data_IF_864321432880
#
_entry.id   IF_864321432880
#
_cell.length_a   1.000
_cell.length_b   1.000
_cell.length_c   1.000
_cell.angle_alpha   90.00
_cell.angle_beta   90.00
_cell.angle_gamma   90.00
#
_symmetry.space_group_name_H-M   'P 1'
#
loop_
_entity.id
_entity.type
_entity.pdbx_description
1 polymer ?
#
# COMPACT_ATOMS: atom_id res chain seq x y z
N UNK A 1 -6.03 -53.73 90.08
CA UNK A 1 -5.33 -52.96 88.91
C UNK A 1 -6.10 -53.43 87.46
N UNK A 2 -5.97 -52.69 86.98
CA UNK A 2 -7.15 -52.26 85.74
C UNK A 2 -6.11 -53.05 84.31
N UNK A 3 -6.66 -52.98 83.46
CA UNK A 3 -7.18 -53.08 82.72
C UNK A 3 -6.47 -52.66 81.29
N UNK A 4 -6.55 -53.24 79.86
CA UNK A 4 -7.56 -53.61 78.95
C UNK A 4 -6.96 -53.37 77.58
N UNK A 5 -7.24 -54.69 76.87
CA UNK A 5 -7.29 -54.18 75.14
C UNK A 5 -6.11 -53.93 73.96
N UNK A 6 -6.22 -54.85 73.31
CA UNK A 6 -5.38 -54.49 71.96
C UNK A 6 -6.17 -53.94 71.11
N UNK A 7 -5.49 -53.54 69.48
CA UNK A 7 -5.96 -53.56 68.41
C UNK A 7 -6.00 -52.49 67.37
N UNK A 8 -5.40 -51.97 66.74
CA UNK A 8 -6.06 -51.66 65.73
C UNK A 8 -7.17 -51.96 64.61
N UNK A 9 -7.73 -50.31 64.29
CA UNK A 9 -8.48 -50.02 63.77
C UNK A 9 -8.04 -48.92 63.21
N UNK A 10 -8.88 -48.62 62.10
CA UNK A 10 -8.96 -47.04 61.58
C UNK A 10 -7.72 -45.91 61.26
N UNK A 11 -6.95 -45.91 60.44
CA UNK A 11 -7.18 -44.62 59.28
C UNK A 11 -7.02 -44.72 57.79
N UNK A 12 -7.68 -45.53 57.42
CA UNK A 12 -7.68 -45.53 55.44
C UNK A 12 -8.31 -44.45 55.66
N UNK A 13 -8.17 -43.31 54.79
CA UNK A 13 -8.90 -42.04 54.21
C UNK A 13 -8.36 -42.16 52.44
N UNK A 14 -8.96 -42.83 51.95
CA UNK A 14 -8.46 -42.58 50.12
C UNK A 14 -9.68 -41.57 50.19
N UNK A 15 -8.60 -40.63 49.16
CA UNK A 15 -8.60 -39.33 48.80
C UNK A 15 -8.20 -39.23 47.27
N UNK A 16 -7.91 -40.27 46.54
CA UNK A 16 -7.59 -40.43 45.70
C UNK A 16 -8.48 -40.91 44.02
N UNK A 17 -9.30 -39.79 43.55
CA UNK A 17 -10.23 -39.69 42.93
C UNK A 17 -11.59 -38.86 42.36
N UNK A 18 -10.81 -37.62 42.67
CA UNK A 18 -11.81 -36.69 42.34
C UNK A 18 -11.23 -35.40 41.69
N UNK A 19 -9.86 -35.65 41.21
CA UNK A 19 -9.14 -34.99 40.22
C UNK A 19 -8.88 -34.82 38.98
N UNK A 20 -8.99 -36.24 38.49
CA UNK A 20 -9.04 -36.73 37.25
C UNK A 20 -10.07 -36.49 36.08
N UNK A 21 -11.18 -36.09 37.21
CA UNK A 21 -12.68 -35.54 36.05
C UNK A 21 -12.81 -34.58 35.63
N UNK A 22 -12.06 -33.59 36.79
CA UNK A 22 -12.08 -31.51 36.34
C UNK A 22 -10.62 -31.57 35.65
N UNK A 23 -10.35 -32.23 34.80
CA UNK A 23 -9.20 -32.03 33.76
C UNK A 23 -9.78 -32.39 32.37
N UNK A 24 -10.48 -33.55 32.59
CA UNK A 24 -11.46 -33.99 31.59
C UNK A 24 -12.28 -33.19 30.91
N UNK A 25 -13.08 -32.36 32.35
CA UNK A 25 -13.96 -31.53 31.88
C UNK A 25 -13.09 -30.13 31.19
N UNK A 26 -12.11 -29.34 31.65
CA UNK A 26 -11.71 -28.25 30.88
C UNK A 26 -11.29 -28.65 29.67
N UNK A 27 -10.37 -29.44 29.55
CA UNK A 27 -10.16 -29.93 28.28
C UNK A 27 -11.38 -30.08 26.61
N UNK A 28 -12.25 -30.34 27.29
CA UNK A 28 -13.54 -30.64 26.77
C UNK A 28 -13.96 -28.69 26.16
N UNK A 29 -14.21 -28.33 26.98
CA UNK A 29 -14.26 -26.82 27.21
C UNK A 29 -13.62 -25.76 26.84
N UNK A 30 -12.35 -26.03 26.49
CA UNK A 30 -11.01 -25.66 25.46
C UNK A 30 -11.13 -26.05 24.34
N UNK A 31 -11.73 -27.20 24.12
CA UNK A 31 -11.32 -27.84 22.81
C UNK A 31 -13.04 -27.04 21.63
N UNK A 32 -13.84 -26.97 23.09
CA UNK A 32 -15.05 -26.27 22.25
C UNK A 32 -15.23 -24.71 22.26
N UNK A 33 -14.44 -24.30 22.88
CA UNK A 33 -14.02 -22.88 22.59
C UNK A 33 -13.27 -22.50 21.31
N UNK A 34 -12.39 -23.27 21.15
CA UNK A 34 -11.47 -23.00 19.82
C UNK A 34 -11.95 -23.82 18.47
N UNK A 35 -13.03 -24.83 18.91
CA UNK A 35 -14.07 -25.39 17.66
C UNK A 35 -14.70 -23.99 17.10
N UNK A 36 -15.28 -23.31 18.72
CA UNK A 36 -16.20 -23.21 18.66
C UNK A 36 -15.90 -21.51 17.98
N UNK A 37 -14.31 -20.58 18.31
CA UNK A 37 -14.07 -20.02 18.12
C UNK A 37 -13.49 -19.74 16.12
N UNK A 38 -13.01 -21.01 15.78
CA UNK A 38 -12.84 -21.34 14.60
C UNK A 38 -14.11 -21.09 13.55
N UNK A 39 -15.30 -21.95 14.38
CA UNK A 39 -16.17 -21.29 12.98
C UNK A 39 -17.01 -19.98 13.29
N UNK A 40 -16.64 -18.98 14.64
CA UNK A 40 -17.02 -17.84 14.29
C UNK A 40 -16.97 -16.74 13.45
N UNK A 41 -15.28 -16.81 12.90
CA UNK A 41 -14.51 -16.22 11.72
C UNK A 41 -15.55 -17.01 10.32
N UNK A 42 -15.74 -17.85 10.20
CA UNK A 42 -16.34 -18.63 8.88
C UNK A 42 -17.95 -18.00 8.94
N UNK A 43 -18.22 -17.86 9.80
CA UNK A 43 -19.90 -17.51 9.89
C UNK A 43 -20.06 -15.68 10.38
N UNK A 44 -19.18 -14.95 10.72
CA UNK A 44 -19.50 -13.72 10.45
C UNK A 44 -19.62 -12.64 9.05
N UNK A 45 -19.15 -13.32 8.05
CA UNK A 45 -19.16 -12.75 6.81
C UNK A 45 -20.49 -12.83 5.86
N UNK A 46 -20.26 -13.98 6.02
CA UNK A 46 -22.47 -14.85 5.80
C UNK A 46 -23.68 -14.07 6.49
N UNK A 47 -23.32 -13.60 7.64
CA UNK A 47 -24.14 -13.05 8.74
C UNK A 47 -24.85 -11.11 8.29
N UNK A 48 -23.28 -10.63 7.79
CA UNK A 48 -22.98 -9.70 7.31
C UNK A 48 -23.64 -9.03 6.18
N UNK A 49 -23.18 -9.90 5.04
CA UNK A 49 -23.90 -9.71 3.24
C UNK A 49 -25.30 -10.15 3.92
N UNK A 50 -25.95 -11.03 4.46
CA UNK A 50 -27.48 -11.20 4.76
C UNK A 50 -28.31 -10.09 5.07
N UNK A 51 -27.59 -9.22 6.14
CA UNK A 51 -28.04 -8.17 6.99
C UNK A 51 -27.98 -6.64 6.15
N UNK A 52 -26.91 -6.86 5.25
CA UNK A 52 -26.66 -5.66 3.84
C UNK A 52 -27.86 -5.87 2.29
N UNK A 53 -27.92 -6.77 2.75
CA UNK A 53 -29.12 -7.61 1.52
C UNK A 53 -30.56 -6.56 1.77
N UNK A 54 -30.89 -7.29 3.23
CA UNK A 54 -32.07 -6.92 3.54
C UNK A 54 -32.63 -5.07 3.75
N UNK A 55 -30.90 -4.61 4.10
CA UNK A 55 -31.28 -3.22 4.41
C UNK A 55 -31.55 -2.68 2.82
N UNK A 56 -30.95 -3.45 2.07
CA UNK A 56 -31.20 -2.76 0.43
C UNK A 56 -32.54 -3.06 0.29
N UNK A 57 -33.30 -4.27 0.23
CA UNK A 57 -34.44 -4.32 0.42
C UNK A 57 -35.55 -3.65 1.22
N UNK A 58 -35.08 -2.62 1.89
CA UNK A 58 -36.00 -2.23 2.55
C UNK A 58 -35.61 -0.43 2.28
N UNK A 59 -34.88 -0.40 1.27
CA UNK A 59 -34.94 1.07 0.96
C UNK A 59 -33.82 1.62 1.83
N UNK A 60 -33.25 0.75 2.71
CA UNK A 60 -32.07 1.54 3.74
C UNK A 60 -30.75 1.44 2.65
N UNK A 61 -30.58 2.44 1.36
CA UNK A 61 -29.60 2.33 0.57
C UNK A 61 -29.08 3.73 0.16
N UNK A 62 -27.56 3.70 -0.43
CA UNK A 62 -26.87 5.31 -0.23
C UNK A 62 -26.06 5.09 -1.88
N UNK A 63 -26.08 5.65 -2.25
CA UNK A 63 -24.97 5.98 -3.97
C UNK A 63 -23.81 6.94 -3.43
N UNK A 64 -22.42 5.95 -3.58
CA UNK A 64 -21.06 6.96 -3.07
C UNK A 64 -20.76 7.09 -4.42
N UNK A 65 -20.89 8.50 -4.70
CA UNK A 65 -19.68 9.16 -5.64
C UNK A 65 -18.29 9.49 -5.09
N UNK A 66 -17.30 9.14 -6.25
CA UNK A 66 -15.94 9.01 -5.73
C UNK A 66 -15.66 9.54 -6.74
N UNK A 67 -14.04 10.60 -6.12
CA UNK A 67 -13.43 11.88 -7.05
C UNK A 67 -12.15 11.27 -6.51
N UNK A 68 -11.22 10.60 -7.66
CA UNK A 68 -9.56 10.46 -7.28
C UNK A 68 -8.66 11.24 -8.04
N UNK A 69 -7.59 11.47 -7.62
CA UNK A 69 -6.67 12.42 -7.76
C UNK A 69 -5.40 12.02 -7.29
N UNK A 70 -4.31 11.95 -8.78
CA UNK A 70 -3.20 11.58 -8.60
C UNK A 70 -2.26 13.16 -7.63
N UNK A 71 -1.62 12.13 -6.62
CA UNK A 71 -0.71 13.23 -6.14
C UNK A 71 0.94 13.25 -7.01
N UNK A 72 0.96 13.73 -8.14
CA UNK A 72 1.68 13.24 -8.92
C UNK A 72 1.51 14.61 -9.80
N UNK A 73 2.91 15.67 -9.67
CA UNK A 73 3.41 16.81 -10.63
C UNK A 73 2.61 16.89 -12.08
N UNK A 74 1.37 17.13 -12.71
CA UNK A 74 0.41 17.34 -14.04
C UNK A 74 -0.31 16.59 -13.63
N UNK A 75 -0.95 15.80 -12.72
CA UNK A 75 -2.08 15.83 -12.93
C UNK A 75 -3.29 15.74 -13.63
N UNK A 76 -2.90 14.06 -13.82
CA UNK A 76 -3.84 13.32 -14.88
C UNK A 76 -4.82 12.45 -14.10
N UNK A 77 -5.81 12.21 -14.32
CA UNK A 77 -7.02 11.38 -13.80
C UNK A 77 -6.61 10.40 -14.00
N UNK A 78 -6.73 9.55 -13.20
CA UNK A 78 -6.14 7.94 -12.99
C UNK A 78 -7.55 7.34 -13.51
N UNK A 79 -7.20 7.29 -14.91
CA UNK A 79 -8.34 6.36 -15.99
C UNK A 79 -7.83 5.02 -16.09
N UNK A 80 -6.94 4.58 -15.65
CA UNK A 80 -6.58 2.96 -15.25
C UNK A 80 -6.99 2.72 -13.83
N UNK A 81 -7.18 2.96 -12.87
CA UNK A 81 -7.58 2.84 -11.40
C UNK A 81 -8.82 2.09 -11.55
N UNK A 82 -9.02 0.92 -10.83
CA UNK A 82 -10.24 0.44 -10.27
C UNK A 82 -10.53 0.47 -8.85
N UNK A 83 -11.95 0.48 -8.39
CA UNK A 83 -12.58 0.70 -7.15
C UNK A 83 -12.91 -0.70 -6.68
N UNK A 84 -13.13 -1.24 -5.82
CA UNK A 84 -13.38 -2.42 -5.17
C UNK A 84 -14.10 -2.01 -3.93
N UNK A 85 -15.65 -2.24 -4.06
CA UNK A 85 -16.11 -1.89 -2.91
C UNK A 85 -16.50 -3.22 -2.05
N UNK A 86 -16.49 -3.64 -0.62
CA UNK A 86 -16.28 -5.19 -0.35
C UNK A 86 -16.18 -5.96 -1.24
N UNK A 87 -17.62 -6.98 -1.27
CA UNK A 87 -17.13 -8.10 -1.90
C UNK A 87 -17.65 -8.06 -4.37
N UNK A 88 -18.37 -6.79 -4.03
CA UNK A 88 -18.68 -6.36 -5.31
C UNK A 88 -17.70 -6.13 -6.21
N UNK A 89 -18.09 -6.47 -7.65
CA UNK A 89 -17.54 -6.14 -8.82
C UNK A 89 -16.37 -4.83 -9.14
N UNK A 90 -15.71 -5.17 -9.64
CA UNK A 90 -14.64 -3.65 -9.70
C UNK A 90 -15.35 -2.64 -10.23
N UNK A 91 -15.30 -1.01 -10.35
CA UNK A 91 -15.45 -0.05 -10.85
C UNK A 91 -14.31 0.77 -11.45
N UNK A 92 -14.53 0.45 -12.32
CA UNK A 92 -13.34 1.31 -13.53
C UNK A 92 -13.84 2.84 -13.42
N UNK A 93 -12.72 3.47 -12.97
CA UNK A 93 -12.24 4.93 -13.06
C UNK A 93 -12.13 5.33 -14.52
N UNK A 94 -13.51 6.41 -14.39
CA UNK A 94 -13.32 7.45 -15.33
C UNK A 94 -13.18 8.63 -15.38
N UNK A 95 -11.95 9.71 -15.60
CA UNK A 95 -12.04 10.89 -15.96
C UNK A 95 -11.72 11.39 -14.01
N UNK A 96 -11.28 10.15 -13.14
CA UNK A 96 -10.93 10.30 -11.71
C UNK A 96 -11.93 10.47 -11.06
N UNK A 97 -13.28 9.83 -11.56
CA UNK A 97 -14.16 9.96 -11.20
C UNK A 97 -15.36 8.15 -10.88
N UNK A 98 -15.60 8.12 -9.94
CA UNK A 98 -16.47 6.52 -10.00
C UNK A 98 -17.94 6.66 -9.23
N UNK A 99 -18.87 5.80 -9.50
CA UNK A 99 -20.08 5.79 -8.84
C UNK A 99 -20.56 4.49 -8.69
N UNK A 100 -20.59 3.84 -7.26
CA UNK A 100 -21.56 2.80 -6.76
C UNK A 100 -22.64 3.28 -6.63
N UNK A 101 -23.64 2.30 -6.98
CA UNK A 101 -25.27 2.42 -6.70
C UNK A 101 -25.74 1.46 -5.78
N UNK A 102 -26.71 1.48 -4.83
CA UNK A 102 -27.40 0.66 -3.89
C UNK A 102 -26.57 0.10 -2.87
N UNK A 103 -25.69 0.72 -2.17
CA UNK A 103 -24.85 0.33 -1.11
C UNK A 103 -25.75 0.12 -0.05
N UNK A 104 -25.59 -0.79 1.02
CA UNK A 104 -26.50 -0.74 1.87
C UNK A 104 -25.90 0.50 3.09
N UNK A 105 -26.81 0.77 3.93
CA UNK A 105 -26.36 1.93 5.08
C UNK A 105 -25.61 1.25 5.90
N UNK A 106 -24.34 1.90 6.34
CA UNK A 106 -23.42 1.15 7.24
C UNK A 106 -21.91 1.54 6.70
N UNK A 107 -21.10 0.82 7.42
CA UNK A 107 -19.45 0.90 6.78
C UNK A 107 -19.36 0.06 5.68
N UNK A 108 -18.55 0.26 5.00
CA UNK A 108 -18.56 0.02 3.77
C UNK A 108 -16.70 -0.23 3.67
N UNK A 109 -15.51 -0.99 3.32
CA UNK A 109 -14.24 -1.23 2.83
C UNK A 109 -14.10 -1.12 1.58
N UNK A 110 -13.81 0.17 0.97
CA UNK A 110 -13.37 0.81 -0.24
C UNK A 110 -11.82 0.12 -0.49
N UNK A 111 -11.89 -0.43 -1.61
CA UNK A 111 -9.91 -0.93 -1.81
C UNK A 111 -9.75 -0.09 -3.60
N UNK A 112 -8.50 0.21 -3.60
CA UNK A 112 -8.67 1.23 -5.01
C UNK A 112 -7.33 1.12 -5.33
N UNK A 113 -6.79 0.52 -6.66
CA UNK A 113 -5.98 0.62 -7.49
C UNK A 113 -6.11 0.18 -8.64
N UNK A 114 -4.89 -0.02 -9.14
CA UNK A 114 -4.54 -0.06 -10.82
C UNK A 114 -3.69 -0.19 -11.28
N UNK A 115 -3.17 -0.06 -12.65
CA UNK A 115 -1.49 -0.60 -12.77
C UNK A 115 -1.01 0.97 -12.59
N UNK A 116 0.57 1.07 -11.98
CA UNK A 116 1.52 2.12 -11.70
C UNK A 116 0.77 2.61 -10.53
N UNK A 117 0.04 2.54 -9.91
CA UNK A 117 -0.98 2.73 -8.19
C UNK A 117 -0.33 1.56 -7.32
N UNK A 118 -0.03 2.30 -5.84
CA UNK A 118 0.06 2.16 -4.96
C UNK A 118 -1.48 1.98 -4.40
N UNK A 119 -1.78 0.26 -3.46
CA UNK A 119 -3.14 0.29 -3.56
C UNK A 119 -3.34 0.58 -1.93
N UNK A 120 -4.30 1.63 -2.09
CA UNK A 120 -5.49 2.71 -1.34
C UNK A 120 -6.52 1.55 -0.63
N UNK A 121 -6.36 1.64 0.73
CA UNK A 121 -7.73 0.86 1.62
C UNK A 121 -8.16 2.14 2.45
N UNK A 122 -9.47 2.34 2.21
CA UNK A 122 -9.87 3.23 2.96
C UNK A 122 -11.56 2.67 3.33
N UNK A 123 -12.34 3.20 4.92
CA UNK A 123 -13.56 2.64 4.94
C UNK A 123 -14.39 3.88 4.83
N UNK A 124 -15.62 3.70 4.56
CA UNK A 124 -16.34 4.84 4.64
C UNK A 124 -18.05 4.45 5.23
N UNK A 125 -18.65 5.11 5.75
CA UNK A 125 -19.84 4.78 6.23
C UNK A 125 -20.64 5.74 5.25
N UNK A 126 -21.92 4.58 5.13
CA UNK A 126 -22.71 4.98 4.20
C UNK A 126 -24.16 5.32 4.42
N UNK A 127 -24.79 6.44 4.47
CA UNK A 127 -25.78 6.99 4.81
C UNK A 127 -26.92 6.86 3.89
N UNK A 128 -28.32 7.08 4.15
CA UNK A 128 -29.14 6.84 2.74
C UNK A 128 -29.15 7.83 1.68
N UNK A 129 -29.21 7.81 0.65
CA UNK A 129 -29.09 8.71 -0.65
C UNK A 129 -27.55 8.93 -0.95
N UNK A 130 -27.09 10.49 -1.57
CA UNK A 130 -26.05 10.79 -1.83
C UNK A 130 -24.83 10.76 -1.03
N UNK A 131 -23.62 10.08 -1.18
CA UNK A 131 -22.75 10.08 0.00
C UNK A 131 -21.34 10.40 -1.38
N UNK A 132 -20.11 11.17 -0.51
CA UNK A 132 -19.02 11.43 -1.83
C UNK A 132 -17.56 10.87 -0.32
N UNK A 133 -16.89 10.87 -1.42
CA UNK A 133 -15.11 10.13 -0.91
C UNK A 133 -14.35 10.97 -1.82
N UNK A 134 -13.00 11.85 -1.46
CA UNK A 134 -12.21 11.84 -2.35
C UNK A 134 -10.79 11.07 -2.25
N UNK A 135 -10.20 10.43 -2.69
CA UNK A 135 -8.86 10.04 -2.10
C UNK A 135 -7.98 10.38 -3.19
N UNK A 136 -6.54 10.54 -2.44
CA UNK A 136 -5.42 10.66 -3.08
C UNK A 136 -4.66 9.55 -3.72
N UNK A 137 -4.15 8.99 -4.74
CA UNK A 137 -2.94 8.45 -5.19
C UNK A 137 -2.05 8.45 -5.35
N UNK A 138 -1.09 7.18 -4.89
CA UNK A 138 0.38 7.71 -4.87
C UNK A 138 0.14 6.44 -6.31
N UNK A 139 1.47 7.20 -6.64
CA UNK A 139 2.25 6.01 -8.00
C UNK A 139 3.10 5.07 -7.21
N UNK A 140 3.13 4.10 -7.72
CA UNK A 140 4.08 3.16 -7.86
C UNK A 140 5.52 3.72 -7.90
N UNK A 141 6.61 3.62 -6.87
CA UNK A 141 7.98 3.67 -7.08
C UNK A 141 8.94 3.65 -8.75
N UNK A 142 8.31 2.64 -9.21
CA UNK A 142 8.38 2.29 -10.71
C UNK A 142 7.74 3.01 -11.67
N UNK A 143 6.06 3.59 -11.69
CA UNK A 143 6.00 4.19 -12.71
C UNK A 143 6.12 5.83 -12.15
N UNK A 144 6.46 6.12 -11.13
CA UNK A 144 6.75 7.22 -10.82
C UNK A 144 8.55 7.18 -11.44
N UNK A 145 9.25 6.09 -11.59
CA UNK A 145 10.69 6.30 -12.10
C UNK A 145 10.26 6.39 -13.58
N UNK A 146 9.46 5.75 -14.32
CA UNK A 146 9.19 5.52 -15.33
C UNK A 146 8.90 7.10 -15.93
N UNK A 147 7.52 7.53 -15.30
CA UNK A 147 7.25 9.08 -15.80
C UNK A 147 8.70 10.18 -15.55
N UNK A 148 9.98 9.80 -14.87
CA UNK A 148 10.78 10.38 -14.31
C UNK A 148 11.74 10.77 -15.36
N UNK A 149 11.90 9.48 -15.61
CA UNK A 149 12.80 8.97 -17.13
C UNK A 149 12.37 9.53 -18.51
N UNK A 150 11.23 9.21 -18.84
CA UNK A 150 10.23 9.80 -19.90
C UNK A 150 10.58 11.23 -19.79
N UNK A 151 10.87 12.57 -18.85
CA UNK A 151 10.81 14.06 -19.38
C UNK A 151 12.48 13.54 -18.95
N UNK A 152 13.37 13.21 -18.66
CA UNK A 152 14.52 13.20 -18.89
C UNK A 152 15.14 12.80 -20.51
N UNK A 153 14.38 11.94 -20.97
CA UNK A 153 14.11 11.42 -22.15
C UNK A 153 14.28 12.42 -23.70
N UNK A 154 13.20 12.91 -23.43
CA UNK A 154 12.27 13.77 -24.22
C UNK A 154 13.36 15.43 -23.24
N UNK A 155 14.15 15.36 -22.48
CA UNK A 155 15.23 16.48 -22.23
C UNK A 155 14.00 17.84 -21.90
N UNK A 156 13.09 17.41 -21.63
CA UNK A 156 11.83 18.50 -20.49
C UNK A 156 12.97 18.66 -19.00
N UNK A 157 13.77 19.68 -18.74
CA UNK A 157 14.30 19.45 -17.86
C UNK A 157 13.93 19.99 -16.65
N UNK A 158 13.17 21.26 -16.77
CA UNK A 158 12.12 21.96 -15.99
C UNK A 158 10.74 21.10 -15.50
N UNK A 159 10.77 19.86 -16.08
CA UNK A 159 9.51 18.94 -15.75
C UNK A 159 10.65 18.04 -14.84
N UNK A 160 11.25 17.53 -15.23
CA UNK A 160 12.56 17.18 -14.45
C UNK A 160 12.69 17.29 -13.20
N UNK A 161 13.23 18.48 -13.44
CA UNK A 161 13.26 19.34 -11.60
C UNK A 161 11.94 18.76 -10.53
N UNK A 162 10.69 18.93 -11.52
CA UNK A 162 9.71 18.84 -10.33
C UNK A 162 9.73 17.76 -9.71
N UNK A 163 10.34 16.41 -10.19
CA UNK A 163 10.49 15.34 -8.89
C UNK A 163 11.95 15.30 -8.66
N UNK A 164 12.56 15.67 -8.49
CA UNK A 164 13.70 15.95 -7.43
C UNK A 164 13.17 16.10 -5.78
N UNK A 165 14.02 15.57 -5.19
CA UNK A 165 13.52 15.35 -3.85
C UNK A 165 14.24 17.40 -3.08
N UNK A 166 12.54 17.67 -2.03
CA UNK A 166 13.39 18.39 -1.71
C UNK A 166 14.46 19.00 -0.95
N UNK A 167 15.18 18.36 -0.79
CA UNK A 167 16.80 18.52 -0.41
C UNK A 167 17.47 19.03 -1.97
N UNK A 168 17.34 18.30 -2.79
CA UNK A 168 18.14 18.66 -3.86
C UNK A 168 17.40 19.57 -4.43
N UNK A 169 16.04 19.80 -4.62
CA UNK A 169 15.90 21.45 -5.19
C UNK A 169 16.09 22.96 -4.27
N UNK A 170 16.51 22.38 -2.70
CA UNK A 170 17.17 22.85 -1.95
C UNK A 170 18.04 23.62 -2.11
N UNK A 171 19.38 22.87 -2.57
CA UNK A 171 20.89 23.31 -3.18
C UNK A 171 20.87 23.89 -4.35
N UNK A 172 20.07 24.06 -5.72
CA UNK A 172 19.84 24.75 -6.74
C UNK A 172 18.51 25.38 -7.40
N UNK A 173 18.31 26.29 -7.45
CA UNK A 173 17.08 26.58 -8.03
C UNK A 173 16.60 25.91 -9.58
N UNK A 174 15.40 25.77 -9.66
CA UNK A 174 14.86 25.49 -10.86
C UNK A 174 15.52 26.04 -12.38
N UNK A 175 15.59 27.40 -12.55
CA UNK A 175 16.38 28.34 -13.57
C UNK A 175 18.11 27.62 -13.50
N UNK A 176 18.48 27.46 -12.74
CA UNK A 176 19.90 27.31 -12.68
C UNK A 176 19.94 25.51 -12.89
N UNK A 177 19.22 24.83 -12.33
CA UNK A 177 19.14 22.87 -13.10
C UNK A 177 18.63 23.33 -13.80
N UNK A 178 17.95 24.16 -15.12
CA UNK A 178 17.74 23.65 -16.70
C UNK A 178 18.88 24.49 -17.37
N UNK A 179 19.73 25.78 -16.83
CA UNK A 179 20.91 25.92 -17.55
C UNK A 179 21.67 24.99 -17.77
N UNK A 180 22.04 24.48 -16.63
CA UNK A 180 23.19 23.61 -16.18
C UNK A 180 22.81 22.22 -16.62
N UNK A 181 21.58 21.47 -17.00
CA UNK A 181 21.51 20.48 -17.76
C UNK A 181 21.37 21.10 -18.99
N UNK A 182 20.61 21.98 -19.78
CA UNK A 182 21.14 22.59 -21.28
C UNK A 182 22.36 22.46 -22.14
N UNK A 183 22.93 23.17 -20.78
CA UNK A 183 24.64 23.40 -21.10
C UNK A 183 25.27 21.63 -21.24
N UNK A 184 25.67 21.10 -20.44
CA UNK A 184 25.74 18.95 -20.72
C UNK A 184 24.92 18.91 -21.88
N UNK A 185 23.38 18.92 -21.95
CA UNK A 185 22.65 18.83 -23.64
C UNK A 185 23.63 19.21 -24.50
N UNK A 186 23.82 20.23 -24.94
CA UNK A 186 24.44 21.18 -25.56
C UNK A 186 26.37 20.27 -25.63
N UNK A 187 26.73 20.18 -25.09
CA UNK A 187 28.37 19.59 -24.73
C UNK A 187 28.02 18.47 -25.42
N UNK A 188 27.40 17.25 -25.03
CA UNK A 188 27.51 16.29 -24.99
C UNK A 188 26.88 15.60 -25.88
N UNK A 189 25.24 16.31 -26.72
CA UNK A 189 24.12 15.81 -27.51
C UNK A 189 23.80 14.28 -26.66
N UNK A 190 23.51 14.11 -25.23
CA UNK A 190 23.10 13.18 -25.10
C UNK A 190 21.76 12.74 -24.95
N UNK A 191 21.46 11.91 -25.51
CA UNK A 191 20.14 11.38 -25.23
C UNK A 191 19.77 10.10 -25.05
N UNK A 192 18.67 9.65 -24.49
CA UNK A 192 18.56 8.38 -23.84
C UNK A 192 17.34 8.29 -25.10
N UNK A 193 17.46 7.00 -25.70
CA UNK A 193 16.93 6.61 -26.87
C UNK A 193 15.85 5.29 -26.57
N UNK A 194 15.99 4.65 -25.38
CA UNK A 194 15.16 3.90 -24.57
C UNK A 194 15.49 3.35 -23.53
N UNK A 195 14.62 3.08 -22.37
CA UNK A 195 15.12 2.64 -21.15
C UNK A 195 13.88 1.92 -20.55
N UNK A 196 13.98 0.87 -19.86
CA UNK A 196 13.28 0.01 -19.20
C UNK A 196 13.54 -0.02 -17.53
N UNK A 197 12.39 0.12 -16.89
CA UNK A 197 12.24 0.55 -15.42
C UNK A 197 12.10 -1.32 -14.83
N UNK A 198 13.24 -1.84 -13.76
CA UNK A 198 13.18 -2.51 -13.21
C UNK A 198 12.38 -2.53 -12.06
N UNK A 199 11.33 -3.42 -11.54
CA UNK A 199 10.97 -3.46 -9.92
C UNK A 199 11.81 -3.10 -8.95
N UNK A 200 11.11 -2.07 -8.24
CA UNK A 200 12.11 -1.23 -7.24
C UNK A 200 12.53 -2.41 -6.07
N UNK A 201 13.42 -2.17 -4.91
CA UNK A 201 13.73 -2.81 -4.28
C UNK A 201 13.86 -1.75 -3.11
N UNK A 202 13.02 -2.03 -2.36
CA UNK A 202 12.20 -1.58 -0.67
C UNK A 202 13.73 -1.52 -0.09
N UNK A 203 14.68 -0.26 0.67
CA UNK A 203 15.63 -0.29 1.34
C UNK A 203 15.04 0.33 2.62
N UNK A 204 15.68 -0.96 3.73
CA UNK A 204 15.14 -0.17 4.76
C UNK A 204 16.14 1.22 4.99
N UNK A 205 17.26 1.26 4.76
CA UNK A 205 18.39 2.52 4.64
C UNK A 205 18.97 2.22 3.81
N UNK A 206 19.21 3.85 3.19
CA UNK A 206 20.77 4.22 2.41
C UNK A 206 21.27 5.52 2.41
N UNK A 207 22.64 5.30 2.61
CA UNK A 207 23.28 6.65 2.55
C UNK A 207 23.59 7.16 1.52
N UNK A 208 23.11 8.55 0.97
CA UNK A 208 23.70 8.98 0.24
C UNK A 208 24.85 9.46 -0.30
N UNK A 209 25.37 9.10 -1.30
CA UNK A 209 26.60 9.21 -1.57
C UNK A 209 27.29 10.15 -1.50
N UNK A 210 27.06 11.55 -1.91
CA UNK A 210 27.29 13.15 -1.88
C UNK A 210 27.18 13.86 -0.86
N UNK A 211 25.75 13.73 0.07
CA UNK A 211 25.86 14.08 1.53
C UNK A 211 25.85 13.20 2.67
N UNK A 212 26.48 12.02 2.42
CA UNK A 212 26.19 11.25 3.99
C UNK A 212 25.78 10.98 4.51
N UNK A 213 24.05 11.81 3.98
CA UNK A 213 22.90 11.73 4.56
C UNK A 213 22.14 10.27 5.00
N UNK A 214 21.98 9.65 5.98
CA UNK A 214 20.83 8.23 6.16
C UNK A 214 19.72 8.55 6.06
N UNK A 215 19.13 7.60 4.96
CA UNK A 215 17.33 7.99 4.29
C UNK A 215 16.84 6.59 4.50
N UNK A 216 15.44 6.43 5.18
CA UNK A 216 15.00 5.24 5.47
C UNK A 216 14.09 5.02 4.12
N UNK A 217 13.61 3.86 4.77
CA UNK A 217 12.09 3.00 2.67
C UNK A 217 12.92 4.00 2.07
N UNK A 218 14.09 3.98 1.28
CA UNK A 218 14.28 4.18 -0.21
C UNK A 218 13.91 3.09 -1.11
N UNK A 219 13.45 3.87 -2.11
CA UNK A 219 12.95 2.40 -3.40
C UNK A 219 14.64 2.54 -4.38
N UNK A 220 15.21 1.65 -4.13
CA UNK A 220 16.23 1.63 -5.30
C UNK A 220 15.74 0.80 -6.60
N UNK A 221 16.00 1.41 -7.57
CA UNK A 221 15.18 1.16 -8.85
C UNK A 221 15.95 1.32 -9.68
N UNK A 222 16.28 0.17 -10.68
CA UNK A 222 17.41 -0.27 -11.58
C UNK A 222 16.61 -0.21 -13.22
N UNK A 223 17.84 0.86 -13.79
CA UNK A 223 17.26 1.38 -14.76
C UNK A 223 18.35 0.33 -15.94
N UNK A 224 17.28 0.26 -17.04
CA UNK A 224 18.50 -0.91 -18.48
C UNK A 224 18.08 -0.05 -19.53
N UNK A 225 19.05 1.00 -19.58
CA UNK A 225 18.62 2.28 -21.12
C UNK A 225 19.90 2.32 -22.18
N UNK A 226 19.60 2.45 -23.17
CA UNK A 226 20.38 3.02 -24.71
C UNK A 226 20.30 4.26 -24.59
N UNK A 227 21.39 4.89 -24.71
CA UNK A 227 21.77 6.19 -24.60
C UNK A 227 22.74 6.55 -25.75
N UNK A 228 22.91 7.79 -26.18
CA UNK A 228 23.23 8.01 -27.79
C UNK A 228 23.97 9.29 -27.48
N UNK A 229 25.99 10.05 -27.85
CA UNK A 229 26.25 10.77 -27.32
C UNK A 229 26.55 11.36 -29.03
N UNK A 230 26.84 12.52 -29.38
CA UNK A 230 27.24 13.12 -30.60
C UNK A 230 28.40 12.20 -30.83
N UNK A 231 28.14 11.25 -32.14
CA UNK A 231 29.79 11.18 -32.79
C UNK A 231 30.62 9.41 -32.21
N UNK A 232 29.57 8.86 -30.93
CA UNK A 232 30.10 7.65 -30.37
C UNK A 232 28.97 7.02 -30.71
N UNK A 233 28.15 7.17 -31.27
CA UNK A 233 26.73 6.18 -31.44
C UNK A 233 26.12 5.72 -30.10
N UNK A 234 24.87 4.54 -30.03
CA UNK A 234 24.14 4.20 -29.19
C UNK A 234 25.30 3.14 -28.29
N UNK A 235 25.11 3.25 -26.92
CA UNK A 235 25.63 2.13 -26.13
C UNK A 235 24.74 1.76 -24.85
N UNK A 236 25.01 0.86 -24.25
CA UNK A 236 23.63 0.31 -23.19
C UNK A 236 24.62 0.70 -21.68
N UNK A 237 23.53 1.29 -20.96
CA UNK A 237 24.33 1.09 -19.91
C UNK A 237 22.63 0.65 -18.56
N UNK A 238 23.50 0.78 -17.94
CA UNK A 238 22.67 -0.42 -16.40
C UNK A 238 22.64 0.83 -15.20
N UNK A 239 22.15 1.81 -14.52
CA UNK A 239 22.23 2.30 -13.53
C UNK A 239 21.30 2.61 -12.41
N UNK A 240 21.45 2.77 -11.10
CA UNK A 240 20.24 2.80 -9.92
C UNK A 240 19.51 4.18 -9.76
N UNK A 241 18.58 4.14 -9.88
CA UNK A 241 17.74 5.32 -9.35
C UNK A 241 17.42 5.59 -8.15
N UNK A 242 17.27 6.18 -6.62
CA UNK A 242 17.06 5.72 -5.49
C UNK A 242 15.59 7.33 -5.39
N UNK A 243 15.05 6.85 -4.72
CA UNK A 243 13.49 7.55 -4.71
C UNK A 243 12.87 7.05 -3.20
N UNK A 244 12.79 8.08 -2.70
CA UNK A 244 11.76 8.60 -1.09
C UNK A 244 10.62 9.13 -1.22
N UNK A 245 9.76 8.70 -0.63
CA UNK A 245 8.37 8.69 -0.35
C UNK A 245 8.23 9.97 0.47
N UNK A 246 7.67 11.21 0.11
CA UNK A 246 6.99 11.83 1.09
C UNK A 246 5.75 12.08 0.91
N UNK A 247 4.90 11.98 1.79
CA UNK A 247 3.58 12.43 1.90
C UNK A 247 3.04 11.01 1.04
N UNK A 248 2.19 11.30 -0.12
CA UNK A 248 1.47 10.44 -1.58
C UNK A 248 2.56 10.53 -2.48
N UNK A 249 4.10 11.32 -2.55
CA UNK A 249 4.58 10.99 -3.98
C UNK A 249 5.69 10.65 -3.34
N UNK A 250 6.45 10.25 -4.71
CA UNK A 250 8.08 9.53 -4.54
C UNK A 250 9.05 10.42 -5.83
N UNK A 251 9.57 10.77 -4.51
CA UNK A 251 10.89 12.06 -5.23
C UNK A 251 12.14 11.46 -5.26
N UNK A 252 12.99 12.00 -6.23
CA UNK A 252 14.13 11.20 -6.82
C UNK A 252 15.21 12.13 -6.37
N UNK A 253 16.26 11.42 -6.14
CA UNK A 253 17.67 12.09 -5.09
C UNK A 253 18.61 12.31 -6.51
N UNK A 254 18.80 13.33 -6.95
CA UNK A 254 19.84 13.11 -8.05
C UNK A 254 21.33 12.73 -8.37
N UNK A 255 21.27 11.87 -7.37
CA UNK A 255 22.85 11.07 -7.29
C UNK A 255 22.75 10.14 -8.38
N UNK A 256 23.77 10.68 -9.37
CA UNK A 256 24.64 10.58 -10.57
C UNK A 256 25.71 11.30 -11.44
#
# INVERSE_FOLDING_TARGET
>A
MLSDYPSRSDMRVERKGRLRKTWVFLGILLLAAVVLGSTYDYWAPAQENRLRTIKVALGLKGDLRGELAESYPGQSPPDNAQVVIDDRPPIMVKSGKFLARDLATGKHAIRIGGDGYEPVERTVNITKGSNKVAVGLCLSPEEAARRWMKTKQENLHGETYKFLCPEEQAKVSRAEYIEYKNAIQREYSLKIVSFEVARANMLKTWRHPDTGQTYSEVAKIRIDGVIEFAGSGQTTKTWDLYAKKYGDQWWFFAAN
#
